data_IF_206701216608
#
_entry.id   IF_206701216608
#
_cell.length_a   1.000
_cell.length_b   1.000
_cell.length_c   1.000
_cell.angle_alpha   90.00
_cell.angle_beta   90.00
_cell.angle_gamma   90.00
#
_symmetry.space_group_name_H-M   'P 1'
#
loop_
_entity.id
_entity.type
_entity.pdbx_description
1 polymer ?
#
# COMPACT_ATOMS: atom_id res chain seq x y z
N UNK A 1 -16.32 8.97 -27.17
CA UNK A 1 -15.66 8.70 -26.05
C UNK A 1 -14.07 8.77 -25.83
N UNK A 2 -13.36 9.73 -25.60
CA UNK A 2 -11.89 9.65 -25.13
C UNK A 2 -11.49 8.20 -24.79
N UNK A 3 -10.95 7.10 -25.04
CA UNK A 3 -10.19 6.61 -24.10
C UNK A 3 -9.52 7.16 -22.75
N UNK A 4 -8.73 8.03 -22.35
CA UNK A 4 -8.72 8.30 -21.24
C UNK A 4 -10.21 8.38 -20.29
N UNK A 5 -11.45 8.91 -20.88
CA UNK A 5 -12.82 8.90 -20.08
C UNK A 5 -12.73 7.55 -20.00
N UNK A 6 -12.55 6.37 -21.26
CA UNK A 6 -13.17 4.94 -20.57
C UNK A 6 -12.32 4.37 -19.43
N UNK A 7 -10.64 4.60 -19.63
CA UNK A 7 -9.82 4.05 -18.52
C UNK A 7 -10.55 5.21 -16.89
N UNK A 8 -10.53 6.47 -17.19
CA UNK A 8 -10.84 6.47 -15.73
C UNK A 8 -12.34 6.26 -15.33
N UNK A 9 -13.48 5.68 -16.06
CA UNK A 9 -14.52 5.37 -15.61
C UNK A 9 -14.08 3.28 -15.55
N UNK A 10 -13.26 2.85 -15.58
CA UNK A 10 -12.84 1.88 -15.55
C UNK A 10 -12.41 1.45 -14.20
N UNK A 11 -10.72 2.68 -13.73
CA UNK A 11 -10.59 2.59 -12.97
C UNK A 11 -11.62 3.04 -11.60
N UNK A 12 -12.84 4.33 -11.73
CA UNK A 12 -13.50 4.72 -10.99
C UNK A 12 -14.39 3.34 -10.38
N UNK A 13 -14.61 2.55 -11.27
CA UNK A 13 -15.81 1.29 -10.98
C UNK A 13 -14.97 0.44 -9.93
N UNK A 14 -13.52 0.07 -10.65
CA UNK A 14 -12.47 -1.05 -9.59
C UNK A 14 -12.19 -0.49 -8.30
N UNK A 15 -12.10 0.52 -8.31
CA UNK A 15 -11.76 1.03 -6.89
C UNK A 15 -12.87 0.74 -5.79
N UNK A 16 -12.31 -0.39 -5.73
CA UNK A 16 -12.96 -1.11 -4.47
C UNK A 16 -12.88 -0.86 -2.86
N UNK A 17 -11.62 -0.24 -2.96
CA UNK A 17 -11.06 -0.22 -1.40
C UNK A 17 -10.39 1.48 -1.41
N UNK A 18 -10.17 2.06 -0.29
CA UNK A 18 -9.90 2.75 0.40
C UNK A 18 -8.79 2.51 1.39
N UNK A 19 -8.04 3.37 1.09
CA UNK A 19 -6.39 2.90 1.58
C UNK A 19 -5.70 4.03 2.17
N UNK A 20 -4.79 4.12 3.62
CA UNK A 20 -4.54 5.66 4.03
C UNK A 20 -2.84 5.07 3.42
N UNK A 21 -1.69 6.44 3.27
CA UNK A 21 -0.90 6.00 3.10
C UNK A 21 0.08 6.43 4.57
N UNK A 22 0.86 5.44 5.39
CA UNK A 22 1.24 5.62 6.55
C UNK A 22 2.73 5.66 6.26
N UNK A 23 3.24 7.12 6.66
CA UNK A 23 4.58 7.70 6.86
C UNK A 23 5.22 7.34 7.53
N UNK A 24 6.15 6.80 7.64
CA UNK A 24 6.89 6.88 9.04
C UNK A 24 8.31 7.82 9.50
N UNK A 25 7.64 8.57 10.60
CA UNK A 25 8.03 9.35 11.04
C UNK A 25 9.19 8.89 12.14
N UNK A 26 10.70 9.26 12.21
CA UNK A 26 11.78 8.98 13.51
C UNK A 26 11.25 9.86 14.61
N UNK A 27 11.01 9.72 15.87
CA UNK A 27 11.20 10.14 17.05
C UNK A 27 12.84 10.37 17.16
N UNK A 28 13.33 11.12 18.24
CA UNK A 28 14.48 10.95 18.63
C UNK A 28 14.14 10.26 19.83
N UNK A 29 14.96 9.23 20.66
CA UNK A 29 15.14 8.32 21.27
C UNK A 29 15.42 9.42 22.56
N UNK A 30 15.09 8.53 23.80
CA UNK A 30 15.27 9.48 25.43
C UNK A 30 16.75 9.65 25.11
N UNK A 31 17.44 10.71 26.03
CA UNK A 31 19.00 10.40 25.54
C UNK A 31 19.91 9.16 26.06
N UNK A 32 20.01 8.65 26.10
CA UNK A 32 21.13 7.70 26.13
C UNK A 32 22.19 6.91 25.52
N UNK A 33 23.23 6.01 25.52
CA UNK A 33 24.29 5.66 24.85
C UNK A 33 23.11 4.10 23.66
N UNK A 34 22.45 3.74 24.32
CA UNK A 34 21.72 2.72 23.34
C UNK A 34 20.22 2.52 23.24
N UNK A 35 19.77 4.53 22.93
CA UNK A 35 18.56 5.04 22.72
C UNK A 35 18.16 4.64 21.18
N UNK A 36 17.00 3.52 21.03
CA UNK A 36 16.57 3.18 19.62
C UNK A 36 15.58 3.95 19.73
N UNK A 37 16.32 4.49 18.12
CA UNK A 37 15.00 5.87 17.59
C UNK A 37 14.26 5.03 17.72
N UNK A 38 12.80 5.16 18.31
CA UNK A 38 11.29 4.69 17.68
C UNK A 38 11.02 5.34 15.99
N UNK A 39 10.28 4.41 15.41
CA UNK A 39 9.94 4.52 14.68
C UNK A 39 8.26 4.90 15.05
N UNK A 40 7.12 5.72 14.19
CA UNK A 40 6.30 6.16 14.36
C UNK A 40 5.53 6.21 13.00
N UNK A 41 4.10 5.49 12.63
CA UNK A 41 3.84 5.79 11.38
C UNK A 41 2.42 7.32 11.60
N UNK A 42 2.79 8.23 10.58
CA UNK A 42 1.77 8.83 10.70
C UNK A 42 0.69 8.66 9.43
N UNK A 43 -0.80 8.24 9.35
CA UNK A 43 -1.33 8.22 8.59
C UNK A 43 -1.96 9.39 7.86
N UNK A 44 -1.79 9.50 6.61
CA UNK A 44 -2.15 9.92 5.75
C UNK A 44 -3.36 10.36 5.30
N UNK A 45 -4.00 10.93 4.07
CA UNK A 45 -5.46 10.98 3.41
C UNK A 45 -6.05 9.86 3.19
N UNK A 46 -7.08 9.66 3.06
CA UNK A 46 -7.62 8.18 2.72
C UNK A 46 -7.42 8.52 1.39
N UNK A 47 -7.25 7.48 0.04
CA UNK A 47 -7.25 7.25 -1.16
C UNK A 47 -7.72 6.60 -1.69
N UNK A 48 -8.63 6.29 -2.54
CA UNK A 48 -9.37 5.41 -3.27
C UNK A 48 -7.84 4.47 -4.33
N UNK A 49 -7.92 3.08 -3.96
CA UNK A 49 -7.64 2.41 -5.01
C UNK A 49 -8.15 0.92 -5.28
N UNK A 50 -7.52 0.58 -6.72
CA UNK A 50 -8.04 -0.53 -7.64
C UNK A 50 -7.01 -1.69 -6.17
N UNK A 51 -7.56 -2.33 -5.57
CA UNK A 51 -7.36 -3.38 -4.59
C UNK A 51 -7.21 -5.27 -5.95
N UNK A 52 -6.28 -5.39 -5.92
CA UNK A 52 -5.96 -6.57 -6.75
C UNK A 52 -5.15 -7.45 -5.97
N UNK A 53 -5.26 -9.06 -5.87
CA UNK A 53 -5.18 -9.79 -4.71
C UNK A 53 -4.49 -10.92 -6.17
N UNK A 54 -3.11 -10.95 -5.33
CA UNK A 54 -1.97 -11.77 -6.58
C UNK A 54 -2.05 -13.25 -6.12
N UNK A 55 -2.33 -13.43 -5.38
CA UNK A 55 -2.09 -14.82 -4.65
C UNK A 55 -3.43 -15.51 -3.86
N UNK A 56 -5.02 -15.91 -4.42
CA UNK A 56 -6.00 -16.32 -4.10
C UNK A 56 -5.71 -18.08 -3.86
N UNK A 57 -5.14 -18.45 -4.29
CA UNK A 57 -4.91 -19.95 -4.68
C UNK A 57 -3.47 -20.56 -3.88
N UNK A 58 -3.20 -19.77 -3.29
CA UNK A 58 -1.66 -20.74 -2.23
C UNK A 58 -2.27 -20.44 -0.94
N UNK A 59 -3.71 -21.13 -0.63
CA UNK A 59 -4.17 -21.18 0.33
C UNK A 59 -4.51 -22.72 0.25
N UNK A 60 -4.04 -23.74 -0.55
CA UNK A 60 -4.60 -24.86 -0.60
C UNK A 60 -3.69 -25.76 0.41
N UNK A 61 -2.37 -25.66 1.18
CA UNK A 61 -1.21 -26.23 1.60
C UNK A 61 -1.77 -26.35 3.24
N UNK A 62 -2.46 -27.37 3.56
CA UNK A 62 -2.85 -27.29 5.39
C UNK A 62 -1.08 -27.42 5.88
N UNK A 63 -1.15 -26.42 6.53
CA UNK A 63 0.48 -26.35 7.53
C UNK A 63 1.48 -25.01 6.65
N UNK A 64 1.01 -24.40 4.97
CA UNK A 64 1.99 -23.70 5.07
C UNK A 64 1.73 -22.41 5.00
N UNK A 65 2.91 -21.29 5.38
CA UNK A 65 2.36 -20.07 5.77
C UNK A 65 2.09 -19.03 4.74
N UNK A 66 0.68 -18.58 5.22
CA UNK A 66 0.00 -17.99 4.42
C UNK A 66 0.78 -16.61 4.30
N UNK A 67 1.35 -16.41 3.20
CA UNK A 67 1.91 -14.59 2.49
C UNK A 67 0.52 -13.98 1.67
N UNK A 68 -0.26 -12.75 2.54
CA UNK A 68 -1.36 -12.51 1.73
C UNK A 68 -0.11 -11.17 0.83
N UNK A 69 -0.60 -11.25 -0.88
CA UNK A 69 -0.01 -10.39 -1.78
C UNK A 69 -1.18 -9.75 -2.49
N UNK A 70 -1.11 -8.52 -2.35
CA UNK A 70 -2.37 -7.76 -3.60
C UNK A 70 -1.47 -6.74 -3.97
N UNK A 71 -1.75 -5.64 -5.13
CA UNK A 71 -1.32 -4.70 -5.74
C UNK A 71 -2.41 -3.83 -5.54
N UNK A 72 -2.19 -2.41 -5.04
CA UNK A 72 -2.49 -1.60 -4.65
C UNK A 72 -2.60 -0.37 -6.00
N UNK A 73 -3.30 -0.52 -6.98
CA UNK A 73 -2.99 0.81 -8.02
C UNK A 73 -3.98 2.19 -7.67
N UNK A 74 -3.17 2.88 -7.79
CA UNK A 74 -3.41 4.61 -7.46
C UNK A 74 -3.24 5.77 -8.35
N UNK A 75 -4.52 6.03 -8.55
CA UNK A 75 -4.23 8.06 -8.80
C UNK A 75 -3.14 8.65 -9.04
N UNK A 76 -2.21 8.78 -9.26
CA UNK A 76 -0.92 10.06 -9.10
C UNK A 76 -1.95 11.25 -8.58
N UNK A 77 -3.05 11.99 -9.29
CA UNK A 77 -3.00 12.80 -8.26
C UNK A 77 -4.02 13.18 -7.00
N UNK A 78 -4.41 11.35 -7.00
CA UNK A 78 -4.82 11.06 -5.69
C UNK A 78 -3.96 11.38 -4.38
N UNK A 79 -3.14 10.96 -4.87
CA UNK A 79 -1.52 11.03 -3.87
C UNK A 79 -1.38 12.46 -3.53
N UNK A 80 -1.55 13.00 -4.33
CA UNK A 80 -1.15 14.83 -4.01
C UNK A 80 -0.08 15.25 -3.43
N UNK A 81 0.71 15.39 -2.39
CA UNK A 81 1.64 16.17 -2.04
C UNK A 81 2.46 14.44 -0.97
N UNK A 82 1.16 13.68 -1.17
CA UNK A 82 2.09 12.36 -0.24
C UNK A 82 3.36 11.43 -1.01
N UNK A 83 4.44 11.66 -0.21
CA UNK A 83 5.71 10.48 -0.88
C UNK A 83 5.18 9.48 -0.72
N UNK A 84 5.18 8.59 -1.88
CA UNK A 84 4.99 6.92 -1.29
C UNK A 84 6.56 6.35 -1.41
N UNK A 85 6.76 6.34 -0.78
CA UNK A 85 8.30 5.03 -0.33
C UNK A 85 8.29 4.19 0.25
N UNK A 86 9.19 3.46 0.01
CA UNK A 86 9.11 1.82 0.60
C UNK A 86 9.17 1.39 1.76
N UNK A 87 9.46 2.37 2.39
CA UNK A 87 9.69 2.40 4.24
C UNK A 87 8.31 2.99 4.55
N UNK A 88 6.98 3.60 3.60
CA UNK A 88 5.93 3.66 4.09
C UNK A 88 4.98 2.37 4.24
N UNK A 89 4.02 2.39 5.04
CA UNK A 89 3.02 1.48 4.83
C UNK A 89 1.37 1.63 4.22
N UNK A 90 0.79 0.50 4.39
CA UNK A 90 -0.73 1.07 3.92
C UNK A 90 -1.71 0.28 4.46
N UNK A 91 -2.66 1.49 5.03
CA UNK A 91 -3.68 0.90 5.53
C UNK A 91 -5.01 0.62 4.99
N UNK A 92 -5.16 -0.76 4.76
CA UNK A 92 -6.64 -0.61 4.08
C UNK A 92 -7.78 -0.71 4.72
N UNK A 93 -9.17 0.08 4.72
CA UNK A 93 -9.80 0.33 5.37
C UNK A 93 -10.65 -1.08 5.25
N UNK A 94 -11.47 -1.40 6.64
CA UNK A 94 -11.50 -2.61 6.89
C UNK A 94 -10.62 -3.89 6.75
N UNK A 95 -9.50 -3.65 6.65
CA UNK A 95 -8.84 -4.77 6.63
C UNK A 95 -8.30 -4.50 8.07
N UNK A 96 -7.77 -5.80 8.97
CA UNK A 96 -6.68 -5.75 9.86
C UNK A 96 -5.09 -5.61 9.72
N UNK A 97 -4.75 -4.80 10.96
CA UNK A 97 -3.53 -4.55 10.39
C UNK A 97 -2.91 -3.92 8.93
N UNK A 98 -1.60 -3.25 9.34
CA UNK A 98 -0.75 -2.81 8.14
C UNK A 98 -0.17 -3.47 7.06
N UNK A 99 -0.21 -3.20 6.45
CA UNK A 99 0.24 -3.13 4.74
C UNK A 99 1.74 -3.28 4.40
N UNK A 100 3.07 -3.92 3.85
CA UNK A 100 4.54 -3.42 3.64
C UNK A 100 4.09 -3.26 2.18
N UNK A 101 4.68 -2.27 1.85
CA UNK A 101 5.43 -2.36 0.47
C UNK A 101 6.58 -3.24 0.04
N UNK A 102 5.99 -4.11 -0.99
CA UNK A 102 6.67 -4.93 -1.47
C UNK A 102 7.90 -3.80 -2.93
N UNK A 103 7.18 -3.69 -3.76
CA UNK A 103 7.42 -2.56 -4.70
C UNK A 103 6.86 -1.69 -5.13
N UNK A 104 7.18 -0.27 -5.48
CA UNK A 104 6.70 0.72 -6.08
C UNK A 104 6.85 0.44 -7.95
N UNK A 105 6.23 0.20 -8.54
CA UNK A 105 6.42 0.63 -10.33
C UNK A 105 6.00 2.32 -10.56
N UNK A 106 7.22 2.80 -11.79
CA UNK A 106 6.80 3.75 -12.22
C UNK A 106 5.49 4.28 -12.53
N UNK A 107 5.00 5.60 -12.42
CA UNK A 107 3.74 5.83 -13.30
C UNK A 107 3.66 5.64 -14.67
N UNK A 108 2.42 4.87 -14.53
CA UNK A 108 1.56 3.82 -16.23
C UNK A 108 0.98 4.85 -16.96
N UNK A 109 1.73 5.36 -18.19
CA UNK A 109 0.86 6.69 -18.44
C UNK A 109 0.58 5.70 -20.27
N UNK A 110 -0.73 6.43 -20.46
CA UNK A 110 -1.47 5.94 -21.77
C UNK A 110 -2.66 7.13 -21.66
N UNK A 111 -2.90 7.41 -22.79
CA UNK A 111 -3.46 8.70 -23.64
C UNK A 111 -3.98 9.69 -22.41
N UNK A 112 -3.19 9.88 -21.82
CA UNK A 112 -3.47 11.25 -20.92
C UNK A 112 -4.00 10.98 -19.63
N UNK A 113 -4.24 9.11 -19.00
CA UNK A 113 -4.64 8.63 -18.00
C UNK A 113 -3.14 8.20 -17.44
N UNK A 114 -3.03 8.12 -16.05
CA UNK A 114 -2.10 7.48 -15.29
C UNK A 114 -2.14 6.94 -13.93
N UNK A 115 -1.67 5.54 -13.70
CA UNK A 115 -1.86 4.93 -12.26
C UNK A 115 -0.23 4.66 -12.36
N UNK A 116 -0.40 4.50 -10.76
CA UNK A 116 1.05 4.12 -9.89
C UNK A 116 0.43 2.91 -9.47
N UNK A 117 1.03 1.48 -9.66
CA UNK A 117 0.96 0.74 -9.16
C UNK A 117 2.14 0.23 -8.01
N UNK A 118 1.69 -0.36 -6.91
CA UNK A 118 2.11 -0.60 -5.60
C UNK A 118 1.89 -1.85 -5.13
N UNK A 119 2.97 -2.96 -5.30
CA UNK A 119 2.75 -4.49 -4.45
C UNK A 119 2.84 -4.24 -3.16
N UNK A 120 1.86 -5.02 -2.57
CA UNK A 120 2.20 -4.81 -0.84
C UNK A 120 1.77 -6.19 -0.64
N UNK A 121 2.50 -6.54 0.60
CA UNK A 121 2.25 -7.70 1.50
C UNK A 121 1.88 -7.71 3.24
N UNK A 122 1.41 -8.35 3.44
CA UNK A 122 0.80 -8.67 4.77
C UNK A 122 1.65 -9.06 5.22
N UNK A 123 2.74 -8.80 6.64
CA UNK A 123 3.49 -9.83 7.23
C UNK A 123 2.23 -10.93 7.92
N UNK A 124 3.17 -11.93 8.65
CA UNK A 124 2.33 -12.92 9.00
C UNK A 124 2.27 -12.48 10.31
N UNK A 125 1.25 -12.72 11.07
CA UNK A 125 0.53 -12.80 12.66
C UNK A 125 1.78 -13.64 12.78
N UNK A 126 2.94 -13.61 13.89
CA UNK A 126 3.71 -13.92 14.61
C UNK A 126 5.06 -14.18 13.97
N UNK A 127 5.22 -13.05 13.32
CA UNK A 127 7.01 -12.81 12.78
C UNK A 127 7.89 -11.83 13.65
N UNK A 128 7.92 -11.82 14.46
CA UNK A 128 9.30 -11.26 15.67
C UNK A 128 9.24 -10.40 16.07
N UNK A 129 8.32 -10.03 17.58
CA UNK A 129 9.20 -9.21 18.42
C UNK A 129 10.66 -9.06 17.98
N UNK A 130 11.34 -8.33 17.45
CA UNK A 130 12.85 -8.14 17.51
C UNK A 130 13.15 -6.49 17.69
#
# INVERSE_FOLDING_TARGET
MSAKALLNRAFKKGSQAKVKILTPTVLPGSSGMNAAKKMIYKPGKSISCVWIWKDAANDNEVGARQEYRAVCQIHPKDLGAEILSPDCRIEKEGSEGEWLIDTIHPAQELDGFSLIRVEVRKPKAGGNKV
#
